data_IF_939187773863
#
_entry.id   IF_939187773863
#
_cell.length_a   1.000
_cell.length_b   1.000
_cell.length_c   1.000
_cell.angle_alpha   90.00
_cell.angle_beta   90.00
_cell.angle_gamma   90.00
#
_symmetry.space_group_name_H-M   'P 1'
#
loop_
_entity.id
_entity.type
_entity.pdbx_description
1 polymer ?
#
# COMPACT_ATOMS: atom_id res chain seq x y z
N UNK A 1 -35.57 28.56 -6.26
CA UNK A 1 -35.77 27.77 -4.95
C UNK A 1 -36.80 26.57 -6.12
N UNK A 2 -36.36 25.44 -5.43
CA UNK A 2 -37.56 23.99 -5.81
C UNK A 2 -38.27 23.83 -4.63
N UNK A 3 -39.15 22.92 -5.11
CA UNK A 3 -40.15 22.66 -3.98
C UNK A 3 -40.12 21.91 -2.48
N UNK A 4 -41.28 22.36 -1.51
CA UNK A 4 -41.41 21.47 -0.52
C UNK A 4 -40.08 21.39 0.77
N UNK A 5 -39.58 22.93 0.62
CA UNK A 5 -38.36 22.84 1.46
C UNK A 5 -38.65 23.52 2.29
N UNK A 6 -38.38 23.15 3.69
CA UNK A 6 -38.44 23.71 5.21
C UNK A 6 -37.10 23.99 6.33
N UNK A 7 -37.00 24.83 6.95
CA UNK A 7 -36.34 25.24 7.98
C UNK A 7 -35.93 26.83 8.17
N UNK A 8 -35.07 27.21 8.64
CA UNK A 8 -34.25 28.26 8.92
C UNK A 8 -33.13 28.55 9.54
N UNK A 9 -32.57 29.26 8.63
CA UNK A 9 -30.72 29.84 8.62
C UNK A 9 -30.37 29.84 6.79
N UNK A 10 -30.87 28.99 6.10
CA UNK A 10 -30.16 28.90 4.72
C UNK A 10 -31.13 28.83 3.36
N UNK A 11 -31.04 29.36 2.03
CA UNK A 11 -31.57 29.29 1.00
C UNK A 11 -31.22 27.61 0.39
N UNK A 12 -32.32 26.89 0.73
CA UNK A 12 -32.34 25.46 -0.19
C UNK A 12 -32.67 25.41 -1.56
N UNK A 13 -31.94 25.14 -2.72
CA UNK A 13 -31.84 24.99 -3.54
C UNK A 13 -32.15 23.33 -4.18
N UNK A 14 -33.31 22.95 -5.09
CA UNK A 14 -33.82 21.62 -5.41
C UNK A 14 -35.07 21.37 -4.21
N UNK A 15 -35.41 19.77 -4.10
CA UNK A 15 -36.77 19.89 -3.30
C UNK A 15 -36.51 18.45 -2.12
N UNK A 16 -37.83 19.20 -1.44
CA UNK A 16 -37.69 18.01 0.04
C UNK A 16 -36.72 18.61 0.74
N UNK A 17 -35.62 19.52 0.38
CA UNK A 17 -34.65 19.79 2.03
C UNK A 17 -35.32 20.27 3.29
N UNK A 18 -34.69 19.93 4.39
CA UNK A 18 -34.76 20.32 5.27
C UNK A 18 -33.87 20.77 6.31
N UNK A 19 -33.88 21.93 7.37
CA UNK A 19 -32.77 22.08 8.18
C UNK A 19 -32.75 23.75 7.89
N UNK A 20 -31.24 24.01 8.47
CA UNK A 20 -30.81 25.31 7.78
C UNK A 20 -29.68 25.61 7.67
N UNK A 21 -29.29 24.82 6.95
CA UNK A 21 -28.25 24.82 5.82
C UNK A 21 -28.72 24.88 4.65
N UNK A 22 -27.47 25.74 3.81
CA UNK A 22 -28.30 26.30 2.58
C UNK A 22 -27.71 24.72 1.52
N UNK A 23 -29.04 23.51 1.17
CA UNK A 23 -28.61 22.59 0.98
C UNK A 23 -29.25 22.60 -0.34
N UNK A 24 -28.36 22.00 -1.59
CA UNK A 24 -28.26 21.67 -2.79
C UNK A 24 -28.55 20.42 -3.39
N UNK A 25 -29.70 20.25 -3.97
CA UNK A 25 -30.05 18.89 -4.50
C UNK A 25 -31.23 18.18 -3.79
N UNK A 26 -31.37 16.66 -3.85
CA UNK A 26 -32.83 16.56 -3.29
C UNK A 26 -32.77 15.43 -1.99
N UNK A 27 -34.21 15.97 -0.69
CA UNK A 27 -33.90 14.83 -0.02
C UNK A 27 -32.97 15.37 1.62
N UNK A 28 -32.30 15.96 1.21
CA UNK A 28 -30.97 16.82 2.51
C UNK A 28 -31.84 16.88 3.73
N UNK A 29 -31.11 16.37 4.74
CA UNK A 29 -31.79 16.94 6.45
C UNK A 29 -30.48 17.62 6.82
N UNK A 30 -30.13 18.82 7.17
CA UNK A 30 -29.29 19.01 7.97
C UNK A 30 -29.06 21.06 8.44
N UNK A 31 -28.26 20.86 9.59
CA UNK A 31 -27.88 22.41 9.79
C UNK A 31 -26.98 22.67 9.15
N UNK A 32 -25.77 22.43 8.48
CA UNK A 32 -25.10 22.44 7.16
C UNK A 32 -25.18 22.38 6.33
N UNK A 33 -24.31 22.76 5.16
CA UNK A 33 -24.76 22.67 3.78
C UNK A 33 -24.20 21.20 3.15
N UNK A 34 -25.12 20.83 2.97
CA UNK A 34 -25.10 19.62 1.81
C UNK A 34 -25.26 19.91 0.49
N UNK A 35 -24.49 19.14 -0.24
CA UNK A 35 -24.21 19.19 -2.12
C UNK A 35 -24.91 17.75 -2.43
N UNK A 36 -26.23 17.32 -2.99
CA UNK A 36 -26.47 16.37 -3.71
C UNK A 36 -27.82 15.29 -3.31
N UNK A 37 -27.92 14.61 -2.67
CA UNK A 37 -28.94 13.80 -2.58
C UNK A 37 -28.98 13.17 -1.19
N UNK A 38 -30.00 12.99 -0.20
CA UNK A 38 -30.55 11.89 0.88
C UNK A 38 -29.30 11.97 1.22
N UNK A 39 -28.15 13.39 2.39
CA UNK A 39 -27.77 13.70 3.36
C UNK A 39 -28.20 14.41 4.60
N UNK A 40 -27.39 14.03 5.48
CA UNK A 40 -27.79 14.39 6.54
C UNK A 40 -26.93 14.69 7.90
N UNK A 41 -27.26 15.46 8.58
CA UNK A 41 -26.66 15.99 9.98
C UNK A 41 -26.51 17.17 10.15
N UNK A 42 -25.16 18.10 10.67
CA UNK A 42 -24.51 19.24 10.83
C UNK A 42 -23.35 19.64 10.00
N UNK A 43 -22.44 19.02 9.30
CA UNK A 43 -22.09 18.94 8.53
C UNK A 43 -22.00 19.28 7.55
N UNK A 44 -20.82 19.55 6.55
CA UNK A 44 -20.90 19.49 4.80
C UNK A 44 -20.80 18.43 4.28
N UNK A 45 -21.71 17.87 3.44
CA UNK A 45 -21.88 16.62 3.05
C UNK A 45 -21.62 16.83 1.61
N UNK A 46 -21.16 16.44 0.67
CA UNK A 46 -20.67 16.26 -0.80
C UNK A 46 -21.38 14.99 -1.50
N UNK A 47 -22.15 14.83 -2.41
CA UNK A 47 -22.38 13.53 -2.80
C UNK A 47 -23.69 12.85 -2.03
N UNK A 48 -24.35 11.68 -1.98
CA UNK A 48 -25.34 11.08 -1.91
C UNK A 48 -25.10 10.21 -0.57
N UNK A 49 -26.47 10.08 0.33
CA UNK A 49 -26.56 8.93 1.38
C UNK A 49 -25.47 9.26 2.48
N UNK A 50 -24.93 10.78 2.82
CA UNK A 50 -23.66 10.63 3.70
C UNK A 50 -24.85 11.42 4.85
N UNK A 51 -23.82 10.76 6.22
CA UNK A 51 -24.47 11.09 7.36
C UNK A 51 -23.37 11.81 8.19
N UNK A 52 -22.86 13.09 7.91
CA UNK A 52 -22.47 13.93 9.22
C UNK A 52 -22.31 13.97 10.55
N UNK A 53 -21.89 13.84 11.46
CA UNK A 53 -21.81 14.31 13.21
C UNK A 53 -20.79 15.56 13.23
N UNK A 54 -20.87 16.37 14.01
CA UNK A 54 -20.12 17.34 14.61
C UNK A 54 -19.08 18.38 13.17
N UNK A 55 -19.50 19.30 12.70
CA UNK A 55 -18.88 19.80 11.88
C UNK A 55 -18.27 19.32 10.84
N UNK A 56 -18.51 17.53 10.56
CA UNK A 56 -17.98 16.67 9.55
C UNK A 56 -18.46 16.95 8.10
N UNK A 57 -17.22 16.67 7.11
CA UNK A 57 -17.35 17.00 5.40
C UNK A 57 -17.20 15.41 4.81
N UNK A 58 -18.25 14.74 4.69
CA UNK A 58 -17.93 13.87 3.98
C UNK A 58 -18.22 13.95 2.68
N UNK A 59 -17.61 13.52 1.57
CA UNK A 59 -17.42 13.32 0.07
C UNK A 59 -17.04 12.06 -0.37
N UNK A 60 -18.43 11.86 -1.68
CA UNK A 60 -18.72 10.28 -2.24
C UNK A 60 -20.38 9.49 -1.68
N UNK A 61 -20.22 9.17 -1.39
CA UNK A 61 -21.82 8.04 -0.82
C UNK A 61 -21.25 7.00 0.28
N UNK A 62 -22.76 7.02 1.18
CA UNK A 62 -22.67 6.18 2.06
C UNK A 62 -21.88 6.43 3.59
N UNK A 63 -21.07 7.49 3.39
CA UNK A 63 -20.05 7.82 4.76
C UNK A 63 -20.91 8.24 5.60
N UNK A 64 -20.63 7.92 6.59
CA UNK A 64 -21.31 8.22 8.05
C UNK A 64 -19.99 8.68 9.47
N UNK A 65 -20.16 9.88 10.11
CA UNK A 65 -18.96 10.24 11.04
C UNK A 65 -18.79 11.41 10.38
N UNK A 66 -17.24 11.99 10.14
CA UNK A 66 -17.13 13.31 9.88
C UNK A 66 -15.49 12.70 8.80
N UNK A 67 -15.38 13.49 8.02
CA UNK A 67 -14.37 13.90 7.11
C UNK A 67 -13.90 12.46 6.02
N UNK A 68 -14.96 11.41 6.08
CA UNK A 68 -14.83 10.75 4.72
C UNK A 68 -14.54 10.51 3.83
N UNK A 69 -14.00 10.51 2.83
CA UNK A 69 -14.07 10.15 1.25
C UNK A 69 -14.18 8.67 0.92
N UNK A 70 -14.88 8.53 -0.13
CA UNK A 70 -15.21 7.26 -0.71
C UNK A 70 -16.70 6.77 -0.58
N UNK A 71 -16.48 5.45 -0.57
CA UNK A 71 -17.79 4.66 -0.59
C UNK A 71 -18.23 4.28 0.78
N UNK A 72 -19.14 4.22 1.54
CA UNK A 72 -19.48 3.26 2.56
C UNK A 72 -18.29 3.43 4.11
N UNK A 73 -17.92 4.26 4.05
CA UNK A 73 -17.20 4.71 5.55
C UNK A 73 -17.72 5.44 6.57
N UNK A 74 -17.39 5.06 7.65
CA UNK A 74 -17.72 4.89 9.03
C UNK A 74 -16.93 5.30 9.85
N UNK A 75 -16.82 6.40 10.72
CA UNK A 75 -15.82 6.92 11.86
C UNK A 75 -15.24 8.41 11.16
N UNK A 76 -14.36 8.72 11.34
CA UNK A 76 -13.45 9.64 11.32
C UNK A 76 -12.80 9.82 10.40
N UNK A 77 -12.11 10.95 9.24
CA UNK A 77 -10.94 10.82 8.50
C UNK A 77 -10.38 9.46 7.53
N UNK A 78 -11.60 8.99 7.13
CA UNK A 78 -11.11 7.32 6.11
C UNK A 78 -11.45 7.98 4.58
N UNK A 79 -10.65 7.09 4.15
CA UNK A 79 -10.39 7.92 2.35
C UNK A 79 -10.56 6.35 1.73
N UNK A 80 -11.59 5.61 1.03
CA UNK A 80 -11.46 4.52 0.52
C UNK A 80 -12.60 3.70 0.61
N UNK A 81 -13.22 2.28 0.86
CA UNK A 81 -14.17 1.35 0.36
C UNK A 81 -14.19 0.75 2.03
N UNK A 82 -15.66 1.06 2.61
CA UNK A 82 -16.06 -0.22 3.75
C UNK A 82 -14.81 0.08 4.70
N UNK A 83 -14.28 1.51 5.42
CA UNK A 83 -13.39 1.53 5.58
C UNK A 83 -14.50 1.67 7.37
N UNK A 84 -13.69 1.44 8.37
CA UNK A 84 -14.75 1.83 9.97
C UNK A 84 -13.45 1.98 10.90
N UNK A 85 -13.87 3.80 11.34
CA UNK A 85 -12.91 3.75 12.25
C UNK A 85 -12.05 4.92 12.33
N UNK A 86 -10.84 5.32 12.49
CA UNK A 86 -10.18 6.52 12.02
C UNK A 86 -8.72 6.81 11.30
N UNK A 87 -8.97 7.43 10.42
CA UNK A 87 -7.65 8.09 9.53
C UNK A 87 -7.17 6.46 8.54
N UNK A 88 -8.35 6.08 8.06
CA UNK A 88 -8.05 4.40 7.24
C UNK A 88 -7.85 4.71 5.78
N UNK A 89 -7.04 4.59 5.45
CA UNK A 89 -6.99 5.23 3.88
C UNK A 89 -6.51 3.44 2.98
N UNK A 90 -7.66 3.13 2.78
CA UNK A 90 -7.62 1.43 2.35
C UNK A 90 -9.66 0.69 2.06
N UNK A 91 -9.57 -0.59 2.03
CA UNK A 91 -10.59 -1.26 1.20
C UNK A 91 -10.42 -2.68 2.52
N UNK A 92 -11.92 -1.73 3.31
CA UNK A 92 -12.28 -2.90 4.11
C UNK A 92 -11.07 -3.22 5.47
N UNK A 93 -11.03 -1.59 5.85
CA UNK A 93 -10.35 -1.51 7.05
C UNK A 93 -11.88 -1.41 8.44
N UNK A 94 -11.25 -1.85 9.20
CA UNK A 94 -12.05 -1.80 10.64
C UNK A 94 -10.68 -1.75 11.94
N UNK A 95 -10.77 -0.79 12.60
CA UNK A 95 -10.23 0.14 13.65
C UNK A 95 -9.15 1.05 12.89
N UNK A 96 -8.76 1.59 14.31
CA UNK A 96 -7.37 2.53 13.91
C UNK A 96 -6.51 1.44 12.92
N UNK A 97 -6.33 1.78 12.07
CA UNK A 97 -5.37 0.91 11.53
C UNK A 97 -4.10 2.08 11.63
N UNK A 98 -2.97 1.45 12.62
CA UNK A 98 -1.69 2.05 12.81
C UNK A 98 -1.38 2.48 11.23
N UNK A 99 -1.16 4.13 11.06
CA UNK A 99 -1.10 4.85 10.21
C UNK A 99 -0.85 4.65 8.85
N UNK A 100 -0.29 3.52 8.95
CA UNK A 100 0.83 3.61 7.66
C UNK A 100 0.68 2.48 6.53
N UNK A 101 -0.60 1.84 6.52
CA UNK A 101 -1.00 0.64 5.91
C UNK A 101 -1.83 1.59 4.57
N UNK A 102 -1.84 1.51 3.55
CA UNK A 102 -2.49 1.91 2.62
C UNK A 102 -2.72 0.45 1.37
N UNK A 103 -4.09 0.23 0.78
CA UNK A 103 -4.13 -0.42 -0.75
C UNK A 103 -4.95 -1.64 0.36
N UNK A 104 -4.74 -2.76 0.03
CA UNK A 104 -5.53 -4.23 0.61
C UNK A 104 -4.91 -5.01 0.84
N UNK A 105 -5.11 -5.91 2.13
CA UNK A 105 -5.06 -7.28 2.23
C UNK A 105 -3.46 -7.34 2.99
N UNK A 106 -2.91 -5.62 3.36
CA UNK A 106 -1.81 -6.24 4.16
C UNK A 106 -1.63 -5.91 5.70
N UNK A 107 -0.83 -6.77 6.24
CA UNK A 107 -0.96 -7.59 7.53
C UNK A 107 0.28 -6.77 7.97
N UNK A 108 0.33 -6.01 9.22
CA UNK A 108 1.79 -5.16 10.06
C UNK A 108 1.02 -3.73 9.79
N UNK A 109 2.32 -2.53 9.76
CA UNK A 109 2.53 -1.50 10.10
C UNK A 109 3.21 -0.93 8.30
N UNK A 110 3.00 0.23 7.74
CA UNK A 110 3.54 0.98 7.13
C UNK A 110 3.39 0.31 5.58
N UNK A 111 2.70 -0.66 5.13
CA UNK A 111 2.74 -1.31 4.11
C UNK A 111 1.47 -0.39 3.09
N UNK A 112 2.58 -0.59 1.63
CA UNK A 112 1.67 0.27 0.86
C UNK A 112 1.43 -1.15 -0.80
N UNK A 113 0.26 -0.84 -1.08
CA UNK A 113 -0.16 -1.98 -1.77
C UNK A 113 -1.26 -2.95 -1.76
N UNK A 114 -0.81 -4.27 -1.98
CA UNK A 114 -1.67 -5.71 -1.89
C UNK A 114 -0.58 -6.50 -0.84
N UNK A 115 -1.56 -7.65 -0.13
CA UNK A 115 -1.23 -8.51 0.20
C UNK A 115 -0.16 -8.58 1.18
N UNK A 116 1.02 -7.28 1.11
CA UNK A 116 1.95 -7.30 2.13
C UNK A 116 2.00 -7.72 3.65
N UNK A 117 2.50 -8.38 4.03
CA UNK A 117 2.79 -9.01 5.32
C UNK A 117 4.05 -8.68 6.24
N UNK A 118 4.24 -8.30 6.93
CA UNK A 118 4.98 -7.32 7.82
C UNK A 118 5.21 -6.01 8.13
N UNK A 119 6.43 -4.92 8.34
CA UNK A 119 6.13 -3.59 7.80
C UNK A 119 6.93 -3.01 7.19
N UNK A 120 6.45 -1.67 6.58
CA UNK A 120 7.03 -0.61 5.82
C UNK A 120 7.35 -1.62 4.43
N UNK A 121 6.65 -2.68 3.78
CA UNK A 121 6.57 -2.85 2.48
C UNK A 121 6.29 -2.34 1.67
N UNK A 122 6.35 -2.13 0.47
CA UNK A 122 5.50 -1.45 -1.25
C UNK A 122 5.95 -2.37 -2.34
N UNK A 123 4.39 -2.58 -2.55
CA UNK A 123 4.08 -3.23 -3.87
C UNK A 123 2.72 -4.77 -3.36
N UNK A 124 3.14 -6.00 -3.78
CA UNK A 124 2.59 -6.94 -3.68
C UNK A 124 3.35 -8.24 -3.61
N UNK A 125 2.18 -8.95 -2.13
CA UNK A 125 2.79 -10.09 -1.82
C UNK A 125 4.54 -10.55 -1.13
N UNK A 126 4.94 -8.84 -0.64
CA UNK A 126 6.15 -8.83 0.20
C UNK A 126 5.86 -9.51 1.37
N UNK A 127 6.19 -10.68 2.12
CA UNK A 127 6.42 -11.63 3.12
C UNK A 127 7.69 -11.77 4.12
N UNK A 128 7.55 -11.07 5.34
CA UNK A 128 8.84 -11.19 5.96
C UNK A 128 8.06 -11.05 7.62
N UNK A 129 9.09 -11.71 8.75
CA UNK A 129 8.78 -11.53 9.84
C UNK A 129 8.88 -10.66 11.01
N UNK A 130 9.94 -9.72 10.31
CA UNK A 130 10.39 -8.53 11.23
C UNK A 130 11.19 -7.27 10.30
N UNK A 131 10.51 -5.89 10.46
CA UNK A 131 10.69 -4.51 10.74
C UNK A 131 11.27 -3.67 9.26
N UNK A 132 10.36 -4.34 8.50
CA UNK A 132 11.12 -4.62 6.62
C UNK A 132 10.28 -3.39 6.03
N UNK A 133 11.13 -3.06 4.57
CA UNK A 133 11.19 -2.31 3.68
C UNK A 133 11.57 -3.15 2.27
N UNK A 134 10.51 -4.06 1.75
CA UNK A 134 10.45 -4.91 0.47
C UNK A 134 10.06 -4.33 -0.37
N UNK A 135 10.52 -3.74 -0.96
CA UNK A 135 9.94 -2.92 -2.59
C UNK A 135 9.79 -3.76 -3.81
N UNK A 136 8.63 -3.84 -4.27
CA UNK A 136 8.66 -5.52 -5.22
C UNK A 136 7.26 -5.82 -5.12
N UNK A 137 7.67 -7.34 -5.51
CA UNK A 137 6.77 -8.31 -5.68
C UNK A 137 6.96 -9.58 -5.48
N UNK A 138 6.58 -10.17 -4.13
CA UNK A 138 6.94 -11.57 -3.52
C UNK A 138 8.35 -11.45 -3.26
N UNK A 139 8.78 -10.60 -2.70
CA UNK A 139 10.13 -10.64 -1.83
C UNK A 139 9.99 -11.17 0.01
N UNK A 140 10.51 -12.57 0.07
CA UNK A 140 10.34 -12.63 1.40
C UNK A 140 11.81 -13.25 2.20
N UNK A 141 11.48 -13.83 3.41
CA UNK A 141 12.82 -14.03 4.32
C UNK A 141 12.95 -13.56 5.69
N UNK A 142 14.19 -13.50 6.20
CA UNK A 142 14.41 -13.21 7.25
C UNK A 142 15.13 -11.88 7.34
N UNK A 143 15.13 -11.21 5.80
CA UNK A 143 16.49 -10.51 5.54
C UNK A 143 15.77 -8.84 5.05
N UNK A 144 15.93 -7.99 5.49
CA UNK A 144 15.14 -6.61 5.43
C UNK A 144 15.49 -6.20 4.16
N UNK A 145 14.56 -4.84 3.53
CA UNK A 145 15.30 -3.95 2.51
C UNK A 145 15.76 -5.16 1.00
N UNK A 146 14.60 -5.68 0.73
CA UNK A 146 14.85 -6.59 -0.74
C UNK A 146 14.03 -5.66 -1.71
N UNK A 147 14.77 -5.50 -2.95
CA UNK A 147 14.14 -4.27 -3.84
C UNK A 147 13.79 -5.64 -5.63
N UNK A 148 12.81 -5.56 -5.71
CA UNK A 148 12.51 -6.16 -6.76
C UNK A 148 11.64 -7.48 -6.69
N UNK A 149 11.94 -8.66 -7.45
CA UNK A 149 10.75 -9.54 -7.68
C UNK A 149 11.16 -10.82 -7.34
N UNK A 150 10.92 -11.88 -6.10
CA UNK A 150 11.05 -13.29 -5.68
C UNK A 150 12.21 -13.27 -5.19
N UNK A 151 12.71 -12.46 -4.51
CA UNK A 151 14.76 -12.62 -3.74
C UNK A 151 14.07 -13.10 -2.34
N UNK A 152 14.73 -14.06 -1.92
CA UNK A 152 14.61 -14.61 -0.82
C UNK A 152 15.81 -14.33 0.16
N UNK A 153 15.68 -14.42 1.77
CA UNK A 153 16.48 -13.27 2.37
C UNK A 153 16.06 -11.93 2.22
N UNK A 154 17.62 -11.14 2.10
CA UNK A 154 18.01 -10.29 2.77
C UNK A 154 18.75 -9.06 1.85
N UNK A 155 18.35 -7.80 1.92
CA UNK A 155 19.18 -6.70 1.21
C UNK A 155 19.25 -7.03 -0.31
N UNK A 156 18.42 -7.99 -1.29
CA UNK A 156 19.42 -8.41 -2.20
C UNK A 156 18.13 -7.07 -3.45
N UNK A 157 18.70 -7.12 -4.18
CA UNK A 157 17.89 -6.12 -5.50
C UNK A 157 18.02 -7.15 -6.82
N UNK A 158 16.78 -6.98 -7.17
CA UNK A 158 16.93 -7.55 -8.83
C UNK A 158 15.91 -8.59 -9.05
N UNK A 159 16.25 -10.24 -9.06
CA UNK A 159 15.03 -10.74 -9.54
C UNK A 159 15.80 -12.44 -8.99
N UNK A 160 14.95 -12.79 -7.84
CA UNK A 160 14.86 -14.38 -7.61
C UNK A 160 16.31 -14.57 -7.60
N UNK A 161 17.13 -13.55 -6.34
CA UNK A 161 18.42 -13.98 -5.59
C UNK A 161 17.88 -14.06 -4.17
N UNK A 162 18.90 -15.30 -3.97
CA UNK A 162 18.94 -15.88 -2.90
C UNK A 162 20.04 -15.85 -1.59
N UNK A 163 19.38 -15.81 -0.37
CA UNK A 163 20.63 -15.29 0.62
C UNK A 163 20.83 -13.65 0.49
N UNK A 164 21.71 -13.08 0.83
CA UNK A 164 21.75 -11.79 1.21
C UNK A 164 22.88 -10.98 0.46
N UNK A 165 22.64 -9.54 0.07
CA UNK A 165 23.31 -8.44 -0.07
C UNK A 165 23.91 -8.65 -1.81
N UNK A 166 23.13 -9.89 -2.41
CA UNK A 166 22.93 -10.30 -3.88
C UNK A 166 22.43 -8.92 -5.14
N UNK A 167 22.69 -8.64 -5.80
CA UNK A 167 22.37 -7.54 -6.69
C UNK A 167 22.28 -8.52 -8.53
N UNK A 168 21.14 -8.69 -8.84
CA UNK A 168 21.14 -9.47 -10.42
C UNK A 168 20.31 -10.29 -10.45
N UNK A 169 20.22 -11.27 -11.22
CA UNK A 169 19.83 -11.94 -11.50
C UNK A 169 19.86 -13.62 -11.08
N UNK A 170 18.61 -14.50 -10.18
CA UNK A 170 18.93 -15.58 -9.89
C UNK A 170 20.45 -16.13 -9.53
N UNK A 171 20.79 -15.19 -8.59
CA UNK A 171 22.23 -15.35 -7.30
C UNK A 171 21.88 -15.92 -6.40
N UNK A 172 22.23 -17.37 -6.18
CA UNK A 172 22.19 -17.82 -4.34
C UNK A 172 23.38 -17.59 -3.80
N UNK A 173 23.53 -17.20 -2.66
CA UNK A 173 24.15 -16.84 -2.14
C UNK A 173 24.99 -15.59 -1.39
N UNK A 174 25.94 -14.56 -1.04
CA UNK A 174 25.52 -13.90 -0.30
C UNK A 174 26.70 -12.82 -1.02
N UNK A 175 26.57 -11.39 -1.19
CA UNK A 175 27.39 -10.76 -2.33
C UNK A 175 27.53 -10.63 -3.28
N UNK A 176 26.93 -11.63 -4.14
CA UNK A 176 26.89 -11.70 -5.25
C UNK A 176 26.69 -11.00 -6.50
N UNK A 177 27.13 -10.05 -7.08
CA UNK A 177 26.76 -9.49 -8.68
C UNK A 177 26.89 -9.70 -10.08
N UNK A 178 25.77 -9.91 -10.68
CA UNK A 178 25.24 -9.99 -11.80
C UNK A 178 24.33 -11.41 -12.02
N UNK A 179 24.83 -12.37 -12.77
CA UNK A 179 23.38 -13.70 -13.13
C UNK A 179 24.26 -14.98 -13.04
N UNK A 180 23.30 -15.53 -12.11
CA UNK A 180 23.26 -16.94 -11.46
C UNK A 180 25.20 -17.25 -10.79
N UNK A 181 25.75 -16.35 -9.85
CA UNK A 181 26.89 -16.56 -9.14
C UNK A 181 25.96 -17.70 -7.87
N UNK A 182 27.07 -18.44 -7.91
CA UNK A 182 26.67 -19.44 -6.46
C UNK A 182 27.71 -19.53 -5.76
N UNK A 183 27.58 -18.94 -4.59
CA UNK A 183 28.17 -18.82 -3.23
C UNK A 183 28.82 -17.29 -2.59
N UNK A 184 29.64 -17.11 -2.59
CA UNK A 184 29.51 -15.64 -2.00
C UNK A 184 31.05 -14.77 -3.18
N UNK A 185 30.53 -13.70 -2.70
CA UNK A 185 31.37 -12.67 -2.87
C UNK A 185 31.95 -12.06 -4.84
N UNK A 186 30.85 -13.38 -5.27
CA UNK A 186 31.10 -13.37 -6.60
C UNK A 186 30.73 -11.99 -7.27
N UNK A 187 31.36 -11.74 -8.67
CA UNK A 187 30.55 -10.84 -9.49
C UNK A 187 30.61 -11.64 -11.55
N UNK A 188 29.62 -11.32 -12.52
CA UNK A 188 29.80 -11.54 -13.75
C UNK A 188 28.55 -12.90 -13.79
N UNK A 189 28.96 -13.98 -14.52
CA UNK A 189 27.88 -14.39 -14.99
C UNK A 189 28.15 -16.05 -14.82
N UNK A 190 27.29 -16.97 -14.11
CA UNK A 190 27.71 -18.49 -13.92
C UNK A 190 28.91 -18.69 -12.87
N UNK A 191 29.65 -17.91 -11.84
CA UNK A 191 30.15 -18.63 -11.09
C UNK A 191 29.96 -19.78 -9.99
N UNK A 192 30.56 -20.23 -10.11
CA UNK A 192 30.42 -21.17 -8.73
C UNK A 192 31.68 -21.36 -8.23
N UNK A 193 31.73 -20.74 -6.82
CA UNK A 193 32.90 -20.57 -5.72
C UNK A 193 32.34 -19.28 -4.79
N UNK A 194 33.57 -18.81 -4.13
CA UNK A 194 33.77 -17.71 -3.94
C UNK A 194 34.88 -16.80 -4.03
N UNK A 195 34.63 -15.21 -3.98
CA UNK A 195 35.78 -14.41 -4.24
C UNK A 195 36.08 -14.42 -5.73
N UNK A 196 35.25 -14.87 -6.93
CA UNK A 196 35.27 -14.71 -8.45
C UNK A 196 34.66 -13.86 -8.95
N UNK A 197 35.69 -12.93 -10.34
CA UNK A 197 35.10 -12.50 -11.41
C UNK A 197 35.27 -13.14 -12.92
N UNK A 198 34.09 -12.71 -13.43
CA UNK A 198 34.41 -12.87 -14.80
C UNK A 198 32.99 -13.77 -15.19
N UNK A 199 33.39 -15.22 -15.90
CA UNK A 199 31.95 -16.20 -15.95
C UNK A 199 32.45 -17.64 -16.22
N UNK A 200 31.61 -18.30 -15.73
CA UNK A 200 31.91 -19.73 -16.21
C UNK A 200 33.01 -20.80 -14.94
N UNK A 201 33.66 -19.99 -13.85
CA UNK A 201 34.31 -20.00 -13.25
C UNK A 201 33.84 -21.54 -12.11
N UNK A 202 34.49 -22.63 -12.02
CA UNK A 202 34.62 -22.86 -11.02
C UNK A 202 35.78 -23.48 -10.08
N UNK A 203 35.96 -22.09 -9.40
CA UNK A 203 36.71 -22.23 -8.59
C UNK A 203 36.80 -20.94 -7.38
N UNK A 204 38.01 -20.86 -6.66
CA UNK A 204 37.93 -19.59 -5.44
C UNK A 204 38.70 -18.89 -5.71
N UNK A 205 38.97 -17.19 -5.25
CA UNK A 205 39.62 -16.62 -5.68
C UNK A 205 40.17 -16.25 -7.28
N UNK A 206 39.40 -16.21 -7.95
CA UNK A 206 40.01 -16.30 -9.30
C UNK A 206 38.94 -15.13 -10.32
N UNK A 207 39.70 -14.83 -11.61
CA UNK A 207 39.08 -13.74 -12.18
C UNK A 207 39.71 -14.19 -13.63
N UNK A 208 38.65 -14.47 -14.31
CA UNK A 208 38.45 -14.71 -15.82
C UNK A 208 37.52 -15.60 -16.13
N UNK A 209 37.88 -16.69 -17.26
CA UNK A 209 36.60 -17.43 -17.94
C UNK A 209 37.27 -18.78 -17.52
N UNK A 210 36.37 -19.56 -17.08
CA UNK A 210 36.67 -21.38 -17.84
C UNK A 210 37.29 -22.15 -16.34
N UNK A 211 37.84 -21.42 -15.24
CA UNK A 211 38.55 -22.03 -14.53
C UNK A 211 37.81 -22.66 -13.47
N UNK A 212 38.83 -24.42 -13.69
CA UNK A 212 38.38 -25.28 -12.65
C UNK A 212 36.89 -26.00 -13.73
N UNK A 213 36.96 -25.85 -14.67
CA UNK A 213 36.45 -26.38 -15.87
C UNK A 213 37.26 -27.34 -16.94
N UNK A 214 38.62 -26.97 -17.17
CA UNK A 214 39.26 -27.29 -17.48
C UNK A 214 40.66 -28.07 -16.82
N UNK A 215 40.64 -29.25 -16.92
CA UNK A 215 41.65 -29.54 -16.21
C UNK A 215 43.32 -29.35 -16.32
N UNK A 216 44.20 -28.34 -15.60
CA UNK A 216 45.22 -27.90 -15.30
C UNK A 216 45.37 -26.72 -15.19
N UNK A 217 44.44 -25.71 -15.14
CA UNK A 217 44.45 -24.67 -15.00
C UNK A 217 42.97 -23.85 -13.96
#
# INVERSE_FOLDING_TARGET
MGSFNSGTGGFNVGSFNAGGGGNVGNFNSSFGNNVGNFNSGDGFNLGSFNSGGGQGSNTGSFNSGAHNTGWANSGNTNTGVFNSGTLNTAIGATELLDLDNSGFGNVGVGNSGFFNIGDFNSGVGNNTSEGDLNVGLFNSGVGKNSTGIGNTGGNNVGFFNSGALSRGFFNPGMSDVGILNMGASSTGVLNLGFITSGALNVATQRSGFLHGLVPGW
#
